data_IF_596310162177
#
_entry.id   IF_596310162177
#
_cell.length_a   1.000
_cell.length_b   1.000
_cell.length_c   1.000
_cell.angle_alpha   90.00
_cell.angle_beta   90.00
_cell.angle_gamma   90.00
#
_symmetry.space_group_name_H-M   'P 1'
#
loop_
_entity.id
_entity.type
_entity.pdbx_description
1 polymer ?
#
# COMPACT_ATOMS: atom_id res chain seq x y z
N UNK A 1 17.64 25.76 45.13
CA UNK A 1 17.42 26.98 44.21
C UNK A 1 16.94 26.30 42.97
N UNK A 2 15.61 26.40 42.67
CA UNK A 2 14.98 25.44 41.60
C UNK A 2 15.26 26.37 40.59
N UNK A 3 16.07 26.41 39.10
CA UNK A 3 15.61 27.61 38.13
C UNK A 3 14.65 27.04 37.44
N UNK A 4 13.72 28.01 37.09
CA UNK A 4 12.44 28.28 36.52
C UNK A 4 12.64 28.08 35.00
N UNK A 5 11.47 27.48 33.90
CA UNK A 5 11.92 27.45 32.36
C UNK A 5 11.22 28.19 31.57
N UNK A 6 10.74 29.40 32.42
CA UNK A 6 10.12 30.61 31.60
C UNK A 6 10.72 31.75 30.90
N UNK A 7 12.43 31.59 31.43
CA UNK A 7 12.88 32.91 30.56
C UNK A 7 13.89 32.39 29.72
N UNK A 8 13.68 31.77 28.46
CA UNK A 8 14.15 31.63 27.43
C UNK A 8 13.46 32.05 25.86
N UNK A 9 12.55 32.99 26.28
CA UNK A 9 12.04 33.87 25.11
C UNK A 9 11.98 35.42 25.27
N UNK A 10 12.83 36.12 25.73
CA UNK A 10 12.97 37.59 25.31
C UNK A 10 14.54 37.46 24.50
N UNK A 11 15.08 37.74 23.34
CA UNK A 11 16.26 38.60 22.59
C UNK A 11 16.29 39.07 21.46
N UNK A 12 15.79 40.28 21.25
CA UNK A 12 16.39 41.09 20.21
C UNK A 12 16.22 40.28 19.01
N UNK A 13 14.99 41.42 18.10
CA UNK A 13 15.20 41.54 16.37
C UNK A 13 16.44 43.00 16.43
N UNK A 14 17.00 42.78 15.83
CA UNK A 14 18.18 43.72 15.13
C UNK A 14 17.65 43.16 13.73
N UNK A 15 17.38 44.66 13.10
CA UNK A 15 16.80 44.88 11.29
C UNK A 15 18.07 45.31 11.08
N UNK A 16 18.46 44.59 9.63
CA UNK A 16 19.58 44.94 8.83
C UNK A 16 18.56 44.96 7.53
N UNK A 17 18.15 46.01 6.98
CA UNK A 17 18.01 46.10 5.30
C UNK A 17 19.24 46.91 5.04
N UNK A 18 19.57 45.66 4.08
CA UNK A 18 20.19 46.53 2.73
C UNK A 18 20.45 45.00 1.82
N UNK A 19 20.21 45.51 0.40
CA UNK A 19 21.04 45.03 -0.65
C UNK A 19 20.06 44.11 -1.99
N UNK A 20 19.51 44.82 -2.55
CA UNK A 20 19.01 44.35 -3.78
C UNK A 20 20.24 43.98 -4.61
N UNK A 21 20.46 42.70 -4.19
CA UNK A 21 21.46 41.72 -5.26
C UNK A 21 20.54 40.55 -5.65
N UNK A 22 20.68 40.70 -7.16
CA UNK A 22 20.29 39.76 -8.25
C UNK A 22 21.10 38.62 -8.10
N UNK A 23 20.71 37.96 -6.94
CA UNK A 23 21.73 36.73 -6.96
C UNK A 23 21.20 35.69 -7.96
N UNK A 24 22.14 35.21 -9.33
CA UNK A 24 21.69 33.91 -9.74
C UNK A 24 22.07 32.97 -9.18
N UNK A 25 20.30 32.75 -8.69
CA UNK A 25 20.50 31.25 -8.36
C UNK A 25 21.16 30.08 -8.64
N UNK A 26 22.28 29.70 -8.20
CA UNK A 26 22.70 28.69 -8.64
C UNK A 26 21.29 27.34 -8.21
N UNK A 27 21.18 26.38 -9.43
CA UNK A 27 20.40 25.56 -9.52
C UNK A 27 21.11 24.80 -8.60
N UNK A 28 20.79 24.37 -7.11
CA UNK A 28 21.66 23.08 -6.64
C UNK A 28 21.25 22.08 -7.40
N UNK A 29 21.88 21.51 -7.33
CA UNK A 29 21.62 19.83 -7.63
C UNK A 29 20.19 19.26 -7.25
N UNK A 30 19.20 19.37 -8.03
CA UNK A 30 18.02 18.75 -7.14
C UNK A 30 18.83 16.89 -5.81
N UNK A 31 18.56 16.88 -4.79
CA UNK A 31 18.68 16.13 -4.03
C UNK A 31 18.33 14.75 -4.80
N UNK A 32 19.22 13.83 -5.30
CA UNK A 32 18.18 12.91 -6.29
C UNK A 32 17.10 11.71 -4.76
N UNK A 33 16.58 11.77 -4.54
CA UNK A 33 15.42 10.82 -3.74
C UNK A 33 15.58 9.52 -3.80
N UNK A 34 16.33 8.78 -3.17
CA UNK A 34 16.17 7.29 -3.40
C UNK A 34 14.79 6.81 -2.42
N UNK A 35 14.13 5.59 -3.69
CA UNK A 35 13.08 5.38 -2.83
C UNK A 35 13.32 4.28 -2.34
N UNK A 36 12.70 3.33 -1.12
CA UNK A 36 13.28 2.50 -0.80
C UNK A 36 12.11 1.40 -0.85
N UNK A 37 12.85 0.58 -1.33
CA UNK A 37 12.20 -0.61 -1.82
C UNK A 37 11.84 -1.83 -0.96
N UNK A 38 10.82 -1.97 -1.00
CA UNK A 38 9.73 -3.23 -0.10
C UNK A 38 9.52 -4.65 -0.63
N UNK A 39 9.33 -5.67 -0.10
CA UNK A 39 8.51 -6.72 -0.68
C UNK A 39 7.34 -7.49 0.34
N UNK A 40 6.14 -7.20 -0.33
CA UNK A 40 4.96 -8.01 0.35
C UNK A 40 5.64 -9.31 0.81
N UNK A 41 5.27 -10.04 1.94
CA UNK A 41 5.24 -11.70 1.93
C UNK A 41 4.76 -11.91 0.95
N UNK A 42 3.44 -11.86 0.58
CA UNK A 42 2.63 -12.33 0.01
C UNK A 42 3.49 -12.82 -1.94
N UNK A 43 4.54 -12.70 -1.94
CA UNK A 43 5.77 -12.51 -3.06
C UNK A 43 6.46 -13.66 -3.02
N UNK A 44 6.80 -14.32 -1.75
CA UNK A 44 7.15 -15.21 -1.11
C UNK A 44 6.22 -16.50 -1.41
N UNK A 45 5.01 -16.09 -0.60
CA UNK A 45 4.13 -17.46 -0.45
C UNK A 45 2.90 -17.77 -1.49
N UNK A 46 2.96 -16.86 -1.81
CA UNK A 46 1.94 -16.36 -2.95
C UNK A 46 0.46 -17.88 -2.98
N UNK A 47 0.43 -17.76 -1.41
CA UNK A 47 -0.92 -18.86 -1.16
C UNK A 47 -0.46 -20.50 -1.71
N UNK A 48 0.34 -20.67 -2.02
CA UNK A 48 1.02 -22.18 -2.70
C UNK A 48 1.95 -22.34 -2.08
N UNK A 49 3.03 -21.80 -1.68
CA UNK A 49 4.62 -22.05 -1.05
C UNK A 49 4.12 -22.35 0.28
N UNK A 50 4.06 -23.67 0.84
CA UNK A 50 3.75 -23.84 2.47
C UNK A 50 5.32 -23.16 2.91
N UNK A 51 6.45 -23.68 2.79
CA UNK A 51 7.79 -23.02 2.98
C UNK A 51 8.15 -21.86 3.55
N UNK A 52 6.97 -20.85 2.89
CA UNK A 52 7.10 -19.37 3.17
C UNK A 52 5.77 -19.01 3.86
N UNK A 53 5.03 -19.61 4.41
CA UNK A 53 4.04 -19.20 4.70
C UNK A 53 4.48 -18.49 6.57
N UNK A 54 5.21 -18.81 7.00
CA UNK A 54 6.00 -17.87 8.00
C UNK A 54 6.28 -16.42 7.69
N UNK A 55 5.62 -15.25 8.41
CA UNK A 55 6.18 -13.89 8.17
C UNK A 55 7.15 -13.74 8.80
N UNK A 56 7.57 -14.63 9.70
CA UNK A 56 9.31 -13.85 10.46
C UNK A 56 9.63 -14.27 9.51
N UNK A 57 9.73 -15.64 8.92
CA UNK A 57 11.37 -16.14 8.12
C UNK A 57 11.12 -15.22 6.97
N UNK A 58 9.73 -14.71 6.10
CA UNK A 58 9.85 -13.88 5.37
C UNK A 58 10.51 -12.84 5.95
N UNK A 59 10.24 -11.97 6.62
CA UNK A 59 11.18 -11.16 7.23
C UNK A 59 12.51 -10.85 7.11
N UNK A 60 13.57 -12.11 7.51
CA UNK A 60 14.55 -12.44 7.59
C UNK A 60 14.84 -12.62 5.77
N UNK A 61 14.66 -13.44 5.15
CA UNK A 61 14.59 -13.57 4.00
C UNK A 61 14.70 -12.14 2.88
N UNK A 62 13.99 -11.55 3.29
CA UNK A 62 14.01 -10.14 2.95
C UNK A 62 14.85 -9.21 2.85
N UNK A 63 15.16 -9.92 4.61
CA UNK A 63 17.03 -8.58 4.57
C UNK A 63 17.98 -9.27 3.49
N UNK A 64 18.04 -10.74 3.83
CA UNK A 64 19.11 -11.39 3.04
C UNK A 64 19.04 -10.56 1.52
N UNK A 65 17.91 -10.40 0.88
CA UNK A 65 18.04 -10.07 -0.53
C UNK A 65 18.00 -8.38 -0.53
N UNK A 66 18.12 -8.40 0.29
CA UNK A 66 18.93 -6.78 0.62
C UNK A 66 17.87 -5.76 0.30
N UNK A 67 16.50 -5.74 0.39
CA UNK A 67 15.49 -5.18 0.68
C UNK A 67 15.23 -4.42 1.94
N UNK A 68 14.71 -3.36 1.64
CA UNK A 68 14.46 -2.12 2.98
C UNK A 68 13.75 -1.66 3.84
N UNK A 69 12.57 -2.75 3.40
CA UNK A 69 11.34 -3.14 4.51
C UNK A 69 10.61 -4.01 3.76
N UNK A 70 9.07 -4.41 4.92
CA UNK A 70 8.41 -5.54 4.79
C UNK A 70 6.90 -4.99 4.76
N UNK A 71 6.22 -5.33 3.63
CA UNK A 71 4.79 -4.99 3.56
C UNK A 71 4.38 -6.78 4.13
N UNK A 72 3.50 -6.86 4.82
CA UNK A 72 2.92 -8.30 5.95
C UNK A 72 1.54 -8.42 5.46
N UNK A 73 1.54 -9.45 4.73
CA UNK A 73 -0.14 -9.92 4.34
C UNK A 73 -0.55 -10.81 6.03
N UNK A 74 -2.15 -10.22 6.06
CA UNK A 74 -2.68 -10.84 6.98
C UNK A 74 -3.32 -11.94 6.97
N UNK A 75 -3.50 -12.45 5.92
CA UNK A 75 -3.98 -13.73 5.26
C UNK A 75 -2.89 -14.89 5.71
N UNK A 76 -1.59 -14.71 5.29
CA UNK A 76 -0.41 -15.33 5.92
C UNK A 76 -0.21 -15.81 7.38
N UNK A 77 -0.55 -14.71 8.36
CA UNK A 77 -0.89 -14.50 9.65
C UNK A 77 -1.61 -15.97 10.13
N UNK A 78 -0.75 -16.93 11.02
CA UNK A 78 -1.73 -17.83 11.59
C UNK A 78 -1.46 -17.70 13.13
N UNK A 79 -0.64 -16.68 13.70
CA UNK A 79 -0.88 -16.46 15.13
C UNK A 79 -0.81 -14.87 15.11
N UNK A 80 -1.97 -13.63 15.87
CA UNK A 80 -1.66 -12.77 16.19
C UNK A 80 -1.78 -12.48 17.55
N UNK A 81 -1.12 -13.45 18.18
CA UNK A 81 -0.70 -13.15 19.95
C UNK A 81 0.41 -11.97 19.98
N UNK A 82 0.01 -11.33 20.92
CA UNK A 82 1.13 -10.08 21.21
C UNK A 82 2.43 -10.58 21.61
N UNK A 83 2.60 -12.05 21.76
CA UNK A 83 4.33 -12.73 21.51
C UNK A 83 4.66 -12.65 20.37
N UNK A 84 3.77 -13.14 19.13
CA UNK A 84 3.90 -13.37 17.81
C UNK A 84 4.02 -11.79 17.21
N UNK A 85 3.70 -10.71 17.65
CA UNK A 85 3.53 -9.65 16.91
C UNK A 85 4.80 -8.86 17.64
N UNK A 86 5.47 -8.61 18.73
CA UNK A 86 6.33 -8.77 19.06
C UNK A 86 8.10 -9.62 18.78
N UNK A 87 7.46 -10.49 18.43
CA UNK A 87 8.95 -11.33 17.98
C UNK A 87 8.81 -11.03 16.35
N UNK A 88 8.06 -11.04 15.22
CA UNK A 88 7.86 -10.10 14.33
C UNK A 88 8.76 -8.90 13.97
N UNK A 89 8.44 -7.69 15.19
CA UNK A 89 8.45 -6.77 15.33
C UNK A 89 10.25 -6.54 15.32
N UNK A 90 10.53 -7.40 16.40
CA UNK A 90 12.30 -7.72 17.11
C UNK A 90 12.84 -8.15 15.72
N UNK A 91 12.47 -8.81 15.13
CA UNK A 91 13.09 -9.64 14.02
C UNK A 91 13.45 -8.56 12.91
N UNK A 92 12.31 -7.77 12.62
CA UNK A 92 12.48 -6.38 11.82
C UNK A 92 13.65 -5.93 12.17
N UNK A 93 13.62 -5.74 13.24
CA UNK A 93 14.57 -4.10 13.74
C UNK A 93 16.01 -4.85 14.08
N UNK A 94 16.18 -6.28 14.61
CA UNK A 94 17.26 -6.65 14.40
C UNK A 94 17.84 -6.95 13.22
N UNK A 95 17.46 -7.40 12.08
CA UNK A 95 17.71 -7.27 10.53
C UNK A 95 17.94 -5.97 9.61
N UNK A 96 17.32 -4.76 10.38
CA UNK A 96 17.58 -3.78 9.98
C UNK A 96 16.49 -3.28 8.42
N UNK A 97 15.22 -3.82 8.60
CA UNK A 97 14.07 -3.84 7.86
C UNK A 97 12.84 -2.88 9.07
N UNK A 98 12.34 -2.00 7.80
CA UNK A 98 11.06 -1.28 8.38
C UNK A 98 9.92 -2.67 7.86
N UNK A 99 8.96 -2.21 8.89
CA UNK A 99 7.30 -2.73 8.27
C UNK A 99 6.47 -1.59 7.72
N UNK A 100 7.14 -1.80 6.68
CA UNK A 100 6.40 -0.84 5.71
C UNK A 100 4.76 -0.61 5.65
N UNK A 101 4.04 -1.81 5.69
CA UNK A 101 2.60 -1.80 4.86
C UNK A 101 2.00 -2.93 5.64
N UNK A 102 0.70 -3.13 5.45
CA UNK A 102 -0.03 -4.37 5.84
C UNK A 102 -1.21 -4.65 4.84
N UNK A 103 -1.10 -5.54 4.10
CA UNK A 103 -2.12 -5.86 2.72
C UNK A 103 -3.15 -6.68 4.02
N UNK A 104 -4.65 -6.47 3.39
CA UNK A 104 -5.58 -6.93 4.46
C UNK A 104 -6.70 -6.96 3.45
N UNK A 105 -7.96 -7.78 2.89
CA UNK A 105 -9.13 -8.22 2.35
C UNK A 105 -10.43 -7.54 3.06
N UNK A 106 -10.93 -6.62 2.53
CA UNK A 106 -12.24 -6.32 2.98
C UNK A 106 -13.34 -6.82 1.95
N UNK A 107 -14.44 -7.08 2.07
CA UNK A 107 -15.74 -7.27 1.49
C UNK A 107 -17.18 -6.49 1.90
N UNK A 108 -16.79 -5.24 1.52
CA UNK A 108 -17.78 -4.08 1.97
C UNK A 108 -19.19 -4.29 0.98
N UNK A 109 -18.84 -4.53 0.02
CA UNK A 109 -19.77 -5.09 -1.69
C UNK A 109 -20.48 -5.80 -1.46
N UNK A 110 -21.64 -6.19 -0.43
CA UNK A 110 -22.70 -7.07 0.07
C UNK A 110 -23.68 -6.25 0.39
N UNK A 111 -25.25 -6.36 0.27
CA UNK A 111 -26.54 -5.83 0.05
C UNK A 111 -26.89 -6.54 1.84
N UNK A 112 -25.95 -7.33 2.43
CA UNK A 112 -26.01 -7.83 3.86
C UNK A 112 -25.26 -7.15 5.15
N UNK A 113 -26.27 -6.10 5.48
CA UNK A 113 -25.52 -5.44 6.56
C UNK A 113 -24.42 -5.64 7.65
N UNK A 114 -24.97 -7.30 8.05
CA UNK A 114 -24.04 -8.34 8.95
C UNK A 114 -23.09 -8.47 8.25
N UNK A 115 -22.95 -8.74 7.21
CA UNK A 115 -21.30 -8.68 6.21
C UNK A 115 -20.92 -7.41 5.92
N UNK A 116 -21.27 -6.34 5.71
CA UNK A 116 -20.59 -4.68 5.99
C UNK A 116 -20.22 -4.82 7.53
N UNK A 117 -20.51 -4.72 8.50
CA UNK A 117 -20.77 -4.66 9.94
C UNK A 117 -19.40 -5.67 10.41
N UNK A 118 -19.06 -6.52 9.79
CA UNK A 118 -17.94 -8.08 10.27
C UNK A 118 -16.80 -7.56 9.18
N UNK A 119 -17.05 -7.37 8.50
CA UNK A 119 -15.71 -6.01 7.62
C UNK A 119 -15.50 -5.31 8.10
N UNK A 120 -15.97 -3.85 8.41
CA UNK A 120 -15.95 -2.83 9.56
C UNK A 120 -15.17 -3.42 10.91
N UNK A 121 -15.53 -4.28 11.46
CA UNK A 121 -14.86 -5.16 13.02
C UNK A 121 -13.72 -5.42 12.51
N UNK A 122 -13.31 -6.33 11.29
CA UNK A 122 -12.09 -6.90 10.76
C UNK A 122 -11.46 -5.84 10.45
N UNK A 123 -12.07 -4.67 9.81
CA UNK A 123 -10.61 -3.71 9.42
C UNK A 123 -10.36 -2.73 10.60
N UNK A 124 -11.05 -2.74 11.71
CA UNK A 124 -10.95 -2.14 12.99
C UNK A 124 -9.25 -2.94 13.19
N UNK A 125 -9.84 -3.99 13.83
CA UNK A 125 -8.81 -5.08 14.19
C UNK A 125 -7.42 -5.24 13.18
N UNK A 126 -7.72 -4.86 11.74
CA UNK A 126 -6.37 -5.02 11.71
C UNK A 126 -5.48 -3.57 11.66
N UNK A 127 -6.23 -2.87 11.66
CA UNK A 127 -5.84 -1.46 12.15
C UNK A 127 -5.04 -1.36 13.03
N UNK A 128 -5.46 -2.30 14.27
CA UNK A 128 -4.86 -2.38 15.64
C UNK A 128 -3.94 -3.19 15.91
N UNK A 129 -3.35 -4.27 14.75
CA UNK A 129 -2.73 -4.78 14.62
C UNK A 129 -1.28 -4.19 13.85
N UNK A 130 -1.98 -3.17 13.01
CA UNK A 130 -0.86 -2.27 12.44
C UNK A 130 0.13 -1.53 13.50
N UNK A 131 -1.42 -0.68 14.64
CA UNK A 131 -0.48 -0.06 15.73
C UNK A 131 0.33 -1.20 16.46
N UNK A 132 0.19 -2.36 16.55
CA UNK A 132 1.31 -3.19 17.74
C UNK A 132 2.46 -3.44 17.35
N UNK A 133 2.49 -3.56 15.33
CA UNK A 133 3.63 -3.73 15.05
C UNK A 133 4.27 -2.53 14.60
N UNK A 134 3.62 -1.23 14.62
CA UNK A 134 4.25 -0.07 14.12
C UNK A 134 4.56 0.20 13.04
N UNK A 135 3.07 -0.81 11.97
CA UNK A 135 3.07 -0.51 10.78
C UNK A 135 2.34 0.74 10.23
N UNK A 136 2.44 1.71 9.18
CA UNK A 136 2.37 3.44 9.47
C UNK A 136 1.19 3.34 7.74
N UNK A 137 0.51 2.08 7.24
CA UNK A 137 0.30 1.95 6.14
C UNK A 137 -0.67 0.47 6.48
N UNK A 138 -1.91 0.31 5.50
CA UNK A 138 -2.89 -0.44 5.70
C UNK A 138 -3.46 -0.45 4.25
N UNK A 139 -2.81 -1.65 3.20
CA UNK A 139 -3.61 -1.79 2.09
C UNK A 139 -5.56 -2.22 2.30
N UNK A 140 -6.52 -1.75 2.02
CA UNK A 140 -7.68 -1.93 1.90
C UNK A 140 -8.49 -2.30 0.27
N UNK A 141 -9.53 -3.27 0.54
CA UNK A 141 -10.17 -3.08 -0.78
C UNK A 141 -11.52 -3.08 -0.74
N UNK A 142 -12.52 -2.49 -1.64
CA UNK A 142 -13.82 -2.51 -1.67
C UNK A 142 -14.51 -4.01 -1.69
N UNK A 143 -13.56 -4.73 -1.73
CA UNK A 143 -14.47 -6.52 -2.11
C UNK A 143 -14.75 -6.29 -3.82
N UNK A 144 -15.60 -7.69 -4.21
CA UNK A 144 -15.85 -7.91 -5.29
C UNK A 144 -17.58 -8.01 -5.11
N UNK A 145 -18.43 -7.96 -6.25
CA UNK A 145 -20.03 -8.59 -6.42
C UNK A 145 -20.09 -9.93 -5.91
N UNK A 146 -19.16 -10.47 -6.44
CA UNK A 146 -19.52 -12.32 -5.59
C UNK A 146 -20.21 -12.60 -6.95
N UNK A 147 -20.61 -12.26 -8.20
CA UNK A 147 -21.03 -12.71 -9.33
C UNK A 147 -20.36 -13.98 -10.31
N UNK A 148 -19.07 -13.26 -9.65
CA UNK A 148 -17.87 -14.57 -10.23
C UNK A 148 -17.93 -15.81 -10.29
N UNK A 149 -18.21 -17.27 -10.41
CA UNK A 149 -18.24 -18.59 -9.56
C UNK A 149 -16.93 -18.93 -8.70
N UNK A 150 -15.86 -18.41 -9.23
CA UNK A 150 -14.50 -18.11 -8.56
C UNK A 150 -13.26 -17.12 -8.79
N UNK A 151 -12.55 -17.28 -8.83
CA UNK A 151 -11.21 -16.00 -8.76
C UNK A 151 -10.39 -16.42 -10.42
N UNK A 152 -10.31 -17.54 -10.16
CA UNK A 152 -10.31 -17.93 -12.01
C UNK A 152 -11.05 -17.21 -13.04
N UNK A 153 -12.80 -17.47 -13.11
CA UNK A 153 -13.43 -16.79 -13.66
C UNK A 153 -13.15 -15.28 -13.21
N UNK A 154 -12.99 -14.85 -12.49
CA UNK A 154 -13.07 -13.12 -12.61
C UNK A 154 -11.93 -12.59 -13.20
N UNK A 155 -10.67 -13.47 -13.14
CA UNK A 155 -9.61 -12.85 -13.88
C UNK A 155 -9.71 -13.24 -15.28
N UNK A 156 -10.62 -14.17 -15.87
CA UNK A 156 -10.54 -14.38 -17.02
C UNK A 156 -11.93 -12.97 -18.01
N UNK A 157 -12.25 -12.83 -16.82
CA UNK A 157 -13.17 -11.50 -17.58
C UNK A 157 -12.26 -10.20 -16.39
N UNK A 158 -11.15 -10.31 -16.50
CA UNK A 158 -10.21 -9.40 -16.58
C UNK A 158 -10.86 -7.92 -15.09
N UNK A 159 -11.27 -8.52 -13.92
CA UNK A 159 -11.84 -8.84 -12.89
C UNK A 159 -13.38 -7.81 -12.89
N UNK A 160 -14.09 -8.20 -14.01
CA UNK A 160 -15.22 -7.02 -14.52
C UNK A 160 -16.27 -8.45 -14.42
N UNK A 161 -17.31 -7.86 -13.19
CA UNK A 161 -18.55 -8.55 -13.03
C UNK A 161 -19.62 -7.63 -13.11
N UNK A 162 -20.84 -8.07 -13.19
CA UNK A 162 -21.88 -7.17 -12.94
C UNK A 162 -22.38 -7.08 -11.67
N UNK A 163 -23.19 -6.56 -11.11
CA UNK A 163 -23.64 -6.11 -9.31
C UNK A 163 -24.29 -7.38 -9.53
N UNK A 164 -24.62 -7.62 -8.19
CA UNK A 164 -25.80 -8.81 -7.68
C UNK A 164 -27.25 -8.56 -8.21
N UNK A 165 -28.12 -9.35 -8.38
CA UNK A 165 -29.25 -9.24 -9.27
C UNK A 165 -30.43 -7.82 -7.94
N UNK A 166 -30.95 -6.90 -8.93
CA UNK A 166 -31.51 -6.24 -7.89
C UNK A 166 -30.90 -4.38 -7.11
N UNK A 167 -29.16 -4.73 -7.50
CA UNK A 167 -28.57 -3.88 -7.05
C UNK A 167 -27.70 -2.84 -8.16
N UNK A 168 -27.49 -1.77 -7.77
CA UNK A 168 -26.03 -1.51 -8.70
C UNK A 168 -24.81 -0.59 -8.55
N UNK A 169 -23.93 -0.06 -8.95
CA UNK A 169 -22.80 0.38 -8.46
C UNK A 169 -23.02 1.33 -7.49
N UNK A 170 -23.73 2.04 -7.46
CA UNK A 170 -24.79 3.41 -6.66
C UNK A 170 -24.69 3.00 -5.18
N UNK A 171 -25.64 1.55 -5.20
CA UNK A 171 -25.48 1.03 -3.88
C UNK A 171 -24.06 0.41 -3.42
N UNK A 172 -23.37 -0.03 -3.91
CA UNK A 172 -21.75 -0.72 -3.65
C UNK A 172 -21.11 0.27 -3.56
N UNK A 173 -21.22 1.71 -4.12
CA UNK A 173 -20.87 3.06 -3.19
C UNK A 173 -20.87 3.33 -2.09
N UNK A 174 -22.23 3.42 -2.13
CA UNK A 174 -22.67 4.16 -0.77
C UNK A 174 -22.26 2.81 0.81
N UNK A 175 -22.22 1.92 0.22
CA UNK A 175 -21.85 0.56 1.44
C UNK A 175 -20.46 0.72 1.80
N UNK A 176 -19.55 0.72 0.67
CA UNK A 176 -18.20 1.16 0.69
C UNK A 176 -17.78 2.36 1.21
N UNK A 177 -18.17 3.47 0.69
CA UNK A 177 -18.18 4.88 2.25
C UNK A 177 -18.75 4.64 3.05
N UNK A 178 -19.82 4.01 3.11
CA UNK A 178 -20.03 4.07 4.74
C UNK A 178 -19.34 3.16 5.45
N UNK A 179 -18.59 1.66 5.05
CA UNK A 179 -18.13 0.76 5.89
C UNK A 179 -16.26 1.33 5.83
N UNK A 180 -15.99 2.21 5.13
CA UNK A 180 -14.73 2.28 5.76
C UNK A 180 -14.83 3.71 6.28
N UNK A 181 -15.48 4.63 6.23
CA UNK A 181 -15.85 6.17 7.18
C UNK A 181 -15.87 5.32 8.73
N UNK A 182 -16.72 4.68 8.91
CA UNK A 182 -16.36 4.00 10.44
C UNK A 182 -15.32 3.24 10.42
N UNK A 183 -14.06 3.14 9.56
CA UNK A 183 -12.72 2.71 10.02
C UNK A 183 -12.00 4.17 10.73
N UNK A 184 -12.25 5.22 10.29
CA UNK A 184 -11.53 6.35 9.90
C UNK A 184 -10.81 7.02 11.84
N UNK A 185 -11.79 6.79 12.51
CA UNK A 185 -11.53 6.98 13.73
C UNK A 185 -10.29 6.29 14.77
N UNK A 186 -11.26 4.47 14.03
CA UNK A 186 -9.25 3.69 14.38
C UNK A 186 -8.15 4.15 13.60
N UNK A 187 -8.01 3.99 12.59
CA UNK A 187 -7.20 4.98 11.68
C UNK A 187 -6.29 6.07 12.72
N UNK A 188 -7.08 6.63 12.74
CA UNK A 188 -6.67 8.17 13.10
C UNK A 188 -5.88 7.95 14.38
N UNK A 189 -6.89 7.28 15.47
CA UNK A 189 -6.19 6.88 17.35
C UNK A 189 -4.96 6.24 16.53
N UNK A 190 -4.62 5.08 15.67
CA UNK A 190 -3.98 4.45 15.74
C UNK A 190 -2.60 4.78 14.81
N UNK A 191 -2.70 6.14 14.26
CA UNK A 191 -1.55 6.99 13.30
C UNK A 191 -1.84 5.53 11.70
N UNK A 192 -2.27 4.76 11.60
CA UNK A 192 -2.64 4.08 10.45
C UNK A 192 -3.24 4.95 9.48
N UNK A 193 -2.53 4.91 8.04
CA UNK A 193 -3.05 5.42 6.90
C UNK A 193 -3.73 4.35 5.90
N UNK A 194 -5.36 4.32 5.86
CA UNK A 194 -5.91 3.72 5.02
C UNK A 194 -5.68 3.43 3.43
N UNK A 195 -5.20 2.71 2.76
CA UNK A 195 -4.76 2.78 1.48
C UNK A 195 -5.61 2.27 0.88
N UNK A 196 -6.78 2.38 0.02
CA UNK A 196 -7.70 1.92 -1.12
C UNK A 196 -6.51 1.54 -2.41
N UNK A 197 -6.48 0.47 -2.54
CA UNK A 197 -6.08 -0.54 -4.20
C UNK A 197 -6.78 -0.36 -5.11
N UNK A 198 -6.34 0.17 -5.89
CA UNK A 198 -7.08 -0.12 -7.28
C UNK A 198 -7.18 -1.57 -7.61
N UNK A 199 -8.04 -2.25 -7.57
CA UNK A 199 -8.24 -3.49 -7.07
C UNK A 199 -9.61 -4.06 -7.48
N UNK A 200 -10.26 -5.45 -7.54
CA UNK A 200 -11.31 -5.98 -8.65
C UNK A 200 -12.36 -5.27 -7.80
N UNK A 201 -13.56 -5.42 -7.80
CA UNK A 201 -15.07 -4.47 -7.83
C UNK A 201 -15.07 -3.31 -8.49
N UNK A 202 -15.18 -1.89 -7.25
CA UNK A 202 -15.58 -0.92 -8.19
C UNK A 202 -14.22 -0.10 -7.54
N UNK A 203 -12.95 -0.63 -7.34
CA UNK A 203 -11.31 -0.19 -7.32
C UNK A 203 -11.00 -0.25 -8.83
N UNK A 204 -12.14 -1.32 -9.92
CA UNK A 204 -11.18 -1.93 -10.84
C UNK A 204 -10.89 -0.28 -11.61
N UNK A 205 -11.03 0.57 -11.59
CA UNK A 205 -11.17 2.05 -12.59
C UNK A 205 -10.28 2.91 -11.50
N UNK A 206 -9.65 3.96 -11.99
CA UNK A 206 -8.87 5.03 -11.53
C UNK A 206 -10.15 5.62 -11.06
N UNK A 207 -11.54 6.30 -11.70
CA UNK A 207 -12.38 6.61 -10.96
C UNK A 207 -13.50 6.25 -9.89
N UNK A 208 -13.06 5.17 -9.59
CA UNK A 208 -14.10 4.44 -9.16
C UNK A 208 -13.02 4.13 -7.67
N UNK A 209 -11.97 3.99 -7.87
CA UNK A 209 -10.71 4.55 -6.40
C UNK A 209 -11.10 6.31 -5.65
N UNK A 210 -10.86 7.00 -6.89
CA UNK A 210 -11.09 8.32 -6.60
C UNK A 210 -12.28 8.85 -6.12
N UNK A 211 -13.13 8.19 -6.88
CA UNK A 211 -14.74 8.51 -6.52
C UNK A 211 -14.52 8.36 -4.78
N UNK A 212 -14.60 7.13 -4.19
CA UNK A 212 -14.27 6.92 -2.66
C UNK A 212 -13.49 8.12 -1.98
N UNK A 213 -12.28 7.76 -2.60
CA UNK A 213 -11.15 8.38 -1.27
C UNK A 213 -12.06 9.91 -1.47
N UNK A 214 -12.44 10.95 -2.52
CA UNK A 214 -12.85 12.40 -2.84
C UNK A 214 -14.13 12.28 -1.94
N UNK A 215 -14.67 11.25 -1.81
CA UNK A 215 -16.23 11.18 -1.10
C UNK A 215 -15.78 11.42 0.54
N UNK A 216 -15.08 10.49 0.70
CA UNK A 216 -14.50 10.15 2.88
C UNK A 216 -13.82 11.68 2.69
N UNK A 217 -13.44 12.37 1.61
CA UNK A 217 -11.85 13.20 2.16
C UNK A 217 -11.08 13.03 3.63
N UNK A 218 -10.62 12.31 3.83
CA UNK A 218 -10.42 12.12 4.90
C UNK A 218 -8.24 11.98 5.12
N UNK A 219 -7.68 12.61 5.66
CA UNK A 219 -6.09 12.25 5.78
C UNK A 219 -5.79 10.86 6.04
N UNK A 220 -6.76 9.95 6.48
CA UNK A 220 -6.35 9.16 6.64
C UNK A 220 -7.12 7.84 5.83
N UNK A 221 -7.24 8.18 4.90
CA UNK A 221 -7.91 7.12 3.63
C UNK A 221 -7.18 7.65 2.14
N UNK A 222 -5.99 7.36 1.98
CA UNK A 222 -5.56 7.11 0.53
C UNK A 222 -5.63 6.18 -0.13
N UNK A 223 -4.36 6.19 -1.30
CA UNK A 223 -4.27 5.34 -2.39
C UNK A 223 -3.60 4.37 -1.85
N UNK A 224 -3.47 3.18 -2.61
CA UNK A 224 -2.33 2.08 -1.83
C UNK A 224 -2.26 2.00 -3.74
N UNK A 225 -1.28 2.30 -4.94
CA UNK A 225 -1.30 1.81 -5.89
C UNK A 225 -0.81 0.34 -6.45
N UNK A 226 -1.40 -0.08 -7.18
CA UNK A 226 -1.14 -1.52 -7.83
C UNK A 226 -0.51 -1.25 -8.97
N UNK A 227 0.44 -1.73 -9.38
CA UNK A 227 0.80 -1.12 -10.89
C UNK A 227 0.30 -2.12 -11.78
N UNK A 228 -0.43 -3.40 -11.29
CA UNK A 228 -0.42 -4.88 -12.33
C UNK A 228 -2.06 -5.00 -12.41
N UNK A 229 -2.92 -3.94 -11.61
CA UNK A 229 -3.96 -4.28 -11.12
C UNK A 229 -4.99 -3.70 -12.65
N UNK A 230 -4.56 -2.80 -13.08
CA UNK A 230 -4.81 -1.99 -14.30
C UNK A 230 -4.35 -2.69 -15.43
N UNK A 231 -5.40 -4.22 -16.12
CA UNK A 231 -4.87 -4.78 -16.98
C UNK A 231 -4.58 -4.35 -18.96
N UNK A 232 -5.33 -3.01 -18.81
CA UNK A 232 -4.64 -2.22 -20.11
C UNK A 232 -4.27 -1.01 -19.50
N UNK A 233 -3.56 -0.46 -20.63
CA UNK A 233 -2.69 0.90 -20.28
C UNK A 233 -2.92 1.26 -19.24
N UNK A 234 -2.26 0.64 -18.49
CA UNK A 234 -1.88 1.16 -17.07
C UNK A 234 -1.42 2.53 -16.81
N UNK A 235 -0.49 3.51 -17.29
CA UNK A 235 0.06 4.28 -17.12
C UNK A 235 -0.63 5.69 -16.85
N UNK A 236 -1.59 6.02 -17.64
CA UNK A 236 -2.53 7.46 -17.34
C UNK A 236 -3.46 6.88 -15.94
N UNK A 237 -4.21 5.59 -15.97
CA UNK A 237 -4.43 5.38 -15.16
C UNK A 237 -3.76 5.61 -13.44
N UNK A 238 -2.71 5.03 -13.30
CA UNK A 238 -1.66 5.17 -12.25
C UNK A 238 -1.15 6.73 -12.36
N UNK A 239 -1.10 7.70 -13.18
CA UNK A 239 -0.98 9.13 -13.22
C UNK A 239 -2.30 10.11 -12.05
N UNK A 240 -3.27 9.00 -12.63
CA UNK A 240 -4.60 9.90 -11.76
C UNK A 240 -4.37 9.65 -10.33
N UNK A 241 -4.06 8.38 -10.38
CA UNK A 241 -3.90 7.64 -8.43
C UNK A 241 -2.38 8.84 -8.11
N UNK A 242 -1.57 8.73 -8.96
CA UNK A 242 -0.74 9.39 -7.77
C UNK A 242 -0.48 10.27 -7.26
N UNK A 243 -0.75 11.28 -7.09
CA UNK A 243 -1.19 12.52 -6.35
C UNK A 243 -2.20 12.00 -4.68
N UNK A 244 -2.90 10.95 -4.66
CA UNK A 244 -3.23 10.36 -3.59
C UNK A 244 -2.69 9.09 -3.26
N UNK A 245 -1.41 8.69 -3.48
CA UNK A 245 -0.90 7.44 -3.46
C UNK A 245 0.08 7.43 -1.89
N UNK A 246 0.49 6.50 -1.55
CA UNK A 246 0.70 5.93 0.18
C UNK A 246 1.29 5.22 -0.12
N UNK A 247 1.78 4.40 -0.64
CA UNK A 247 2.17 3.09 -0.90
C UNK A 247 2.11 2.25 -2.41
N UNK A 248 2.65 2.21 -3.14
CA UNK A 248 2.90 1.09 -4.30
C UNK A 248 3.46 -0.16 -4.38
N UNK A 249 2.27 -1.19 -4.50
CA UNK A 249 2.63 -2.37 -5.08
C UNK A 249 3.15 -2.62 -6.58
N UNK A 250 4.48 -2.70 -6.45
CA UNK A 250 5.00 -3.19 -7.74
C UNK A 250 4.90 -4.82 -8.08
N UNK A 251 4.43 -4.68 -9.45
CA UNK A 251 3.73 -6.35 -10.00
C UNK A 251 4.61 -6.73 -11.02
N UNK A 252 5.40 -8.23 -10.74
CA UNK A 252 6.18 -8.54 -11.75
C UNK A 252 6.19 -10.08 -11.96
N UNK A 253 6.43 -10.53 -13.11
CA UNK A 253 5.94 -11.87 -13.60
C UNK A 253 6.94 -12.45 -14.26
N UNK A 254 8.04 -12.62 -13.43
CA UNK A 254 8.70 -13.60 -13.95
C UNK A 254 8.91 -14.87 -14.41
N UNK A 255 9.15 -15.71 -15.28
CA UNK A 255 8.23 -16.87 -15.84
C UNK A 255 6.65 -16.90 -16.44
N UNK A 256 5.86 -15.59 -16.54
CA UNK A 256 4.73 -15.93 -16.81
C UNK A 256 4.06 -15.56 -15.91
N UNK A 257 2.43 -14.86 -15.85
CA UNK A 257 1.90 -14.84 -14.85
C UNK A 257 1.18 -15.85 -14.24
N UNK A 258 0.51 -15.56 -12.90
CA UNK A 258 -0.05 -16.99 -12.66
C UNK A 258 -1.72 -16.56 -13.04
N UNK A 259 -2.00 -15.68 -13.33
CA UNK A 259 -3.48 -15.24 -14.14
C UNK A 259 -3.11 -14.65 -15.25
N UNK A 260 -2.31 -13.39 -14.88
CA UNK A 260 -2.01 -12.80 -16.83
C UNK A 260 -0.67 -11.97 -16.54
N UNK A 261 -0.01 -11.78 -17.71
CA UNK A 261 0.87 -11.14 -17.66
C UNK A 261 1.43 -9.81 -18.26
N UNK A 262 1.61 -8.65 -17.51
CA UNK A 262 2.31 -7.56 -18.14
C UNK A 262 3.29 -6.77 -18.20
N UNK A 263 3.93 -6.33 -19.31
CA UNK A 263 4.92 -5.43 -19.65
C UNK A 263 5.01 -3.97 -19.05
N UNK A 264 5.66 -4.26 -17.75
CA UNK A 264 5.11 -2.68 -17.11
C UNK A 264 6.62 -2.37 -17.02
N UNK A 265 6.62 -1.16 -17.84
CA UNK A 265 7.66 -0.28 -17.58
C UNK A 265 8.05 0.54 -16.33
N UNK A 266 8.82 0.00 -15.86
CA UNK A 266 9.17 0.89 -14.40
C UNK A 266 10.08 2.07 -14.44
N UNK A 267 10.68 2.55 -15.72
CA UNK A 267 10.83 3.60 -16.18
C UNK A 267 10.06 4.98 -15.81
N UNK A 268 8.82 4.52 -17.06
CA UNK A 268 7.78 5.35 -17.47
C UNK A 268 6.96 5.47 -15.63
N UNK A 269 6.55 4.57 -14.84
CA UNK A 269 6.54 4.17 -13.70
C UNK A 269 6.81 5.66 -12.53
N UNK A 270 8.49 5.30 -12.50
CA UNK A 270 9.29 6.04 -11.98
C UNK A 270 9.29 7.28 -12.53
N UNK A 271 8.75 7.78 -13.55
CA UNK A 271 8.54 9.06 -13.82
C UNK A 271 6.99 9.95 -13.50
N UNK A 272 6.18 8.93 -13.42
CA UNK A 272 5.15 9.59 -12.59
C UNK A 272 5.27 9.46 -11.67
N UNK A 273 5.48 8.67 -10.86
CA UNK A 273 5.87 9.05 -9.18
C UNK A 273 6.64 10.10 -8.55
N UNK A 274 7.65 10.75 -9.61
CA UNK A 274 8.79 11.82 -9.80
C UNK A 274 7.88 13.16 -9.93
N UNK A 275 7.24 13.07 -10.59
CA UNK A 275 6.47 14.21 -11.19
C UNK A 275 5.26 14.49 -10.07
N UNK A 276 4.93 13.59 -9.43
CA UNK A 276 3.66 13.61 -8.21
C UNK A 276 4.63 13.72 -6.63
N UNK A 277 5.86 14.13 -6.95
CA UNK A 277 6.82 13.79 -6.19
C UNK A 277 6.66 12.43 -4.74
N UNK A 278 5.99 11.17 -5.26
CA UNK A 278 5.77 10.12 -4.06
C UNK A 278 7.08 9.99 -3.63
N UNK A 279 7.15 9.80 -2.35
CA UNK A 279 8.37 9.59 -1.75
C UNK A 279 8.25 8.12 -0.87
N UNK A 280 7.10 7.77 -0.25
CA UNK A 280 6.97 6.66 -0.12
C UNK A 280 7.58 5.16 -0.19
N UNK A 281 7.08 3.83 0.51
CA UNK A 281 7.63 2.54 -0.15
C UNK A 281 6.92 2.28 -1.66
N UNK A 282 7.82 1.37 -2.61
CA UNK A 282 7.69 0.66 -3.84
C UNK A 282 7.90 -1.07 -2.68
N UNK A 283 6.82 -1.60 -2.96
CA UNK A 283 6.21 -2.55 -2.45
C UNK A 283 6.42 -3.37 -3.51
N UNK A 284 7.18 -5.05 -3.59
CA UNK A 284 7.14 -5.16 -4.79
C UNK A 284 5.78 -6.42 -4.05
N UNK A 285 4.93 -7.08 -5.65
CA UNK A 285 4.63 -8.28 -5.39
C UNK A 285 4.94 -9.14 -6.40
N UNK A 286 5.51 -10.06 -6.34
CA UNK A 286 5.64 -10.88 -7.17
C UNK A 286 4.58 -11.77 -7.61
N UNK A 287 4.37 -12.03 -8.92
CA UNK A 287 3.08 -12.89 -9.32
C UNK A 287 3.74 -13.60 -10.51
N UNK A 288 4.71 -14.21 -10.50
CA UNK A 288 5.38 -14.85 -11.51
C UNK A 288 5.35 -16.32 -11.41
N UNK A 289 5.33 -17.31 -12.31
CA UNK A 289 5.60 -18.58 -11.99
C UNK A 289 7.33 -18.97 -11.83
N UNK A 290 8.22 -18.42 -11.82
CA UNK A 290 9.51 -18.54 -11.65
C UNK A 290 9.76 -18.99 -10.06
N UNK A 291 10.35 -19.78 -9.21
CA UNK A 291 10.89 -20.07 -8.17
C UNK A 291 10.78 -18.71 -7.48
N UNK A 292 10.02 -18.34 -6.38
CA UNK A 292 10.07 -17.13 -5.82
C UNK A 292 11.17 -16.52 -5.39
N UNK A 293 12.36 -17.09 -4.42
CA UNK A 293 13.77 -16.78 -4.69
C UNK A 293 14.24 -16.31 -5.43
N UNK A 294 14.02 -16.77 -6.97
CA UNK A 294 14.75 -16.51 -8.19
C UNK A 294 13.63 -15.22 -8.62
N UNK A 295 12.38 -15.22 -9.03
CA UNK A 295 11.89 -14.39 -9.34
C UNK A 295 12.09 -12.64 -8.37
N UNK A 296 11.84 -13.29 -7.15
CA UNK A 296 12.09 -11.73 -6.43
C UNK A 296 13.35 -11.12 -6.63
N UNK A 297 14.66 -12.07 -6.48
CA UNK A 297 16.16 -11.22 -6.69
C UNK A 297 15.89 -10.36 -8.05
N UNK A 298 15.70 -11.11 -8.94
CA UNK A 298 15.31 -10.67 -10.19
C UNK A 298 14.71 -9.32 -10.35
N UNK A 299 13.44 -9.36 -9.98
CA UNK A 299 12.27 -8.06 -9.59
C UNK A 299 13.07 -7.00 -8.35
N UNK A 300 13.96 -7.30 -7.82
CA UNK A 300 14.49 -6.21 -6.63
C UNK A 300 15.62 -5.55 -7.86
N UNK A 301 16.50 -6.50 -8.53
CA UNK A 301 17.07 -5.94 -9.73
C UNK A 301 16.46 -5.06 -10.34
N UNK A 302 15.29 -5.09 -11.25
CA UNK A 302 15.12 -4.39 -12.04
C UNK A 302 14.50 -2.67 -10.93
N UNK A 303 13.71 -3.29 -9.84
CA UNK A 303 12.99 -1.78 -9.28
C UNK A 303 14.13 -1.51 -8.75
N UNK A 304 15.47 -1.90 -8.64
CA UNK A 304 16.48 -0.44 -7.87
C UNK A 304 17.41 -0.06 -9.08
N UNK A 305 17.19 -0.53 -10.29
CA UNK A 305 17.57 0.22 -11.17
C UNK A 305 15.93 0.73 -12.07
N UNK A 306 15.30 0.97 -11.55
CA UNK A 306 14.33 2.21 -12.28
C UNK A 306 14.01 3.11 -11.41
N UNK A 307 13.35 2.47 -10.09
CA UNK A 307 12.29 3.49 -9.96
C UNK A 307 13.11 3.36 -7.99
N UNK A 308 13.97 3.00 -7.84
CA UNK A 308 15.30 3.14 -6.20
C UNK A 308 15.77 3.86 -6.37
#
# INVERSE_FOLDING_TARGET
MTLDRRQWLTGTAIGLVAGLGKGHGQDQPAVKYKRRIAVSTYSFWQFRHAEYRDVERCVVLAAELGFDGVELLHRQMTDESPATLRRIKRTAFLHGMDLCGFSTHQGFLSPDEAVRRKNVEHTIHCIELCYELGIPTMRVNTGTWGTSRNFDELMRNRGIEPPLPGYNDEDGYRWVVDGLSRCLAAAERCGVILGLENHWGLGRTPEGVLRIVKEIDSPWLRVTMDTGNFLEEPYDKLELLAPYTVLVQAKTYYGGGLWYTLELDYSRIAHILDKHGYRGYISLEFEGKEEPMTGIRKSLELLRATVG
#
